data_IF_884388759984
#
_entry.id   IF_884388759984
#
_cell.length_a   1.000
_cell.length_b   1.000
_cell.length_c   1.000
_cell.angle_alpha   90.00
_cell.angle_beta   90.00
_cell.angle_gamma   90.00
#
_symmetry.space_group_name_H-M   'P 1'
#
loop_
_entity.id
_entity.type
_entity.pdbx_description
1 polymer ?
#
# COMPACT_ATOMS: atom_id res chain seq x y z
N UNK A 1 21.38 -3.35 -15.42
CA UNK A 1 22.11 -3.30 -16.84
C UNK A 1 21.21 -3.13 -17.90
N UNK A 2 21.49 -1.93 -18.17
CA UNK A 2 20.69 -1.12 -19.60
C UNK A 2 21.77 -0.59 -20.36
N UNK A 3 21.81 -2.01 -21.77
CA UNK A 3 22.81 -1.86 -22.73
C UNK A 3 21.55 -1.33 -23.87
N UNK A 4 22.36 0.20 -24.62
CA UNK A 4 22.15 0.41 -25.54
C UNK A 4 22.54 1.69 -26.14
N UNK A 5 23.33 1.93 -26.80
CA UNK A 5 24.33 3.13 -27.34
C UNK A 5 23.67 3.60 -28.48
N UNK A 6 23.37 5.34 -28.11
CA UNK A 6 23.26 5.98 -29.49
C UNK A 6 23.82 7.09 -28.77
N UNK A 7 24.93 7.50 -29.72
CA UNK A 7 25.85 9.31 -29.20
C UNK A 7 24.88 10.20 -29.72
N UNK A 8 24.51 11.28 -28.45
CA UNK A 8 23.85 12.19 -29.58
C UNK A 8 25.01 13.33 -30.12
N UNK A 9 24.56 14.29 -30.97
CA UNK A 9 25.37 15.01 -31.64
C UNK A 9 25.84 16.54 -30.95
N UNK A 10 27.15 16.69 -31.31
CA UNK A 10 27.68 17.87 -30.54
C UNK A 10 27.01 19.73 -30.47
N UNK A 11 27.34 19.94 -29.08
CA UNK A 11 27.50 21.51 -29.02
C UNK A 11 27.71 21.96 -30.14
N UNK A 12 26.62 23.18 -30.81
CA UNK A 12 27.30 24.44 -31.43
C UNK A 12 27.92 25.65 -30.45
N UNK A 13 28.83 26.23 -31.11
CA UNK A 13 29.87 26.72 -30.64
C UNK A 13 29.83 27.80 -30.99
N UNK A 14 29.33 29.28 -29.12
CA UNK A 14 29.21 30.20 -29.03
C UNK A 14 30.31 30.74 -29.68
N UNK A 15 29.49 32.07 -30.70
CA UNK A 15 30.91 33.15 -30.75
C UNK A 15 30.88 34.46 -29.90
N UNK A 16 31.90 34.17 -29.32
CA UNK A 16 32.43 35.81 -28.29
C UNK A 16 32.13 36.97 -28.95
N UNK A 17 31.04 38.11 -28.35
CA UNK A 17 31.41 39.43 -28.50
C UNK A 17 32.03 39.97 -27.36
N UNK A 18 33.25 40.52 -28.58
CA UNK A 18 34.42 41.17 -27.66
C UNK A 18 34.39 42.31 -26.76
N UNK A 19 33.50 42.72 -26.58
CA UNK A 19 33.30 44.49 -26.25
C UNK A 19 32.40 44.35 -24.72
N UNK A 20 31.75 43.37 -24.28
CA UNK A 20 31.30 43.55 -23.00
C UNK A 20 32.28 43.76 -21.61
N UNK A 21 32.31 44.47 -20.78
CA UNK A 21 33.06 44.18 -19.65
C UNK A 21 32.62 43.11 -18.68
N UNK A 22 33.57 42.46 -18.62
CA UNK A 22 33.99 40.97 -17.97
C UNK A 22 32.82 41.10 -16.70
N UNK A 23 32.60 41.70 -15.38
CA UNK A 23 31.37 41.80 -14.63
C UNK A 23 29.61 41.72 -15.43
N UNK A 24 29.74 42.69 -16.17
CA UNK A 24 28.27 42.40 -16.85
C UNK A 24 28.02 40.75 -17.45
N UNK A 25 29.42 39.91 -18.42
CA UNK A 25 29.18 38.84 -18.68
C UNK A 25 29.22 37.42 -17.45
N UNK A 26 29.63 37.72 -16.58
CA UNK A 26 29.43 37.24 -15.57
C UNK A 26 28.09 37.03 -14.78
N UNK A 27 27.20 38.45 -14.97
CA UNK A 27 25.86 38.87 -14.22
C UNK A 27 25.38 38.22 -14.99
N UNK A 28 25.78 38.12 -16.31
CA UNK A 28 24.80 37.33 -17.32
C UNK A 28 24.79 35.74 -17.41
N UNK A 29 25.62 35.25 -17.27
CA UNK A 29 26.19 33.63 -16.80
C UNK A 29 25.24 33.36 -15.61
N UNK A 30 25.78 33.85 -14.67
CA UNK A 30 25.00 33.61 -13.54
C UNK A 30 23.34 33.75 -13.50
N UNK A 31 22.55 34.81 -14.34
CA UNK A 31 21.76 34.70 -14.13
C UNK A 31 20.98 33.70 -14.82
N UNK A 32 21.75 33.26 -15.96
CA UNK A 32 20.95 31.94 -17.11
C UNK A 32 21.18 31.01 -16.65
N UNK A 33 22.61 30.59 -15.13
CA UNK A 33 22.68 29.66 -14.63
C UNK A 33 21.53 29.36 -13.42
N UNK A 34 21.15 30.11 -12.94
CA UNK A 34 19.73 30.71 -11.89
C UNK A 34 18.81 30.00 -12.98
N UNK A 35 18.27 30.90 -14.13
CA UNK A 35 17.12 30.27 -15.02
C UNK A 35 17.27 28.95 -15.40
N UNK A 36 18.28 28.16 -15.23
CA UNK A 36 18.44 26.98 -15.98
C UNK A 36 17.86 26.21 -14.97
N UNK A 37 18.24 26.47 -13.49
CA UNK A 37 18.45 25.76 -12.39
C UNK A 37 17.23 25.82 -11.48
N UNK A 38 16.35 26.68 -12.07
CA UNK A 38 14.52 26.90 -11.85
C UNK A 38 13.57 26.05 -12.56
N UNK A 39 14.38 26.06 -13.83
CA UNK A 39 13.60 25.00 -14.47
C UNK A 39 13.94 23.90 -14.39
N UNK A 40 15.01 23.31 -14.24
CA UNK A 40 14.84 21.98 -13.68
C UNK A 40 14.44 21.81 -12.30
N UNK A 41 14.39 22.90 -11.61
CA UNK A 41 13.50 22.46 -10.45
C UNK A 41 12.24 22.23 -10.70
N UNK A 42 11.71 22.83 -11.37
CA UNK A 42 10.29 22.95 -11.70
C UNK A 42 9.89 21.60 -12.80
N UNK A 43 10.48 21.09 -13.60
CA UNK A 43 10.74 19.78 -14.31
C UNK A 43 10.72 18.80 -13.21
N UNK A 44 10.90 18.79 -12.18
CA UNK A 44 11.36 18.31 -11.31
C UNK A 44 10.22 17.90 -10.27
N UNK A 45 9.79 18.74 -9.68
CA UNK A 45 8.16 19.08 -8.98
C UNK A 45 7.19 18.87 -9.52
N UNK A 46 7.00 19.10 -10.89
CA UNK A 46 5.75 18.22 -12.24
C UNK A 46 6.06 16.95 -12.67
N UNK A 47 7.35 16.45 -12.79
CA UNK A 47 7.24 14.80 -12.71
C UNK A 47 7.17 14.28 -11.26
N UNK A 48 7.57 14.72 -10.22
CA UNK A 48 7.34 14.40 -8.60
C UNK A 48 5.64 14.35 -8.17
N UNK A 49 4.98 15.35 -8.69
CA UNK A 49 3.96 15.25 -8.64
C UNK A 49 2.51 14.24 -9.45
N UNK A 50 3.34 14.48 -10.80
CA UNK A 50 2.43 13.01 -11.49
C UNK A 50 2.97 11.95 -10.92
N UNK A 51 4.03 11.48 -10.36
CA UNK A 51 4.81 10.16 -9.63
C UNK A 51 3.51 9.98 -8.55
N UNK A 52 3.30 11.16 -7.53
CA UNK A 52 2.38 11.19 -6.29
C UNK A 52 0.83 10.97 -7.19
N UNK A 53 0.51 11.55 -7.83
CA UNK A 53 -0.81 10.90 -8.47
C UNK A 53 -1.07 9.87 -9.13
N UNK A 54 -0.14 9.06 -10.01
CA UNK A 54 -0.31 7.71 -10.22
C UNK A 54 -0.14 7.05 -9.33
N UNK A 55 0.69 6.63 -8.15
CA UNK A 55 0.95 5.94 -7.04
C UNK A 55 -0.62 5.86 -6.25
N UNK A 56 -1.04 6.71 -5.91
CA UNK A 56 -2.21 6.86 -5.03
C UNK A 56 -3.31 6.89 -6.25
N UNK A 57 -3.45 6.38 -7.26
CA UNK A 57 -4.66 5.74 -8.15
C UNK A 57 -4.25 4.23 -7.98
N UNK A 58 -2.65 3.79 -8.07
CA UNK A 58 -3.05 2.07 -8.30
C UNK A 58 -3.01 1.83 -6.70
N UNK A 59 -1.92 2.08 -6.23
CA UNK A 59 -2.72 1.60 -4.76
C UNK A 59 -4.20 1.78 -4.15
N UNK A 60 -5.10 2.66 -4.17
CA UNK A 60 -6.32 2.89 -3.77
C UNK A 60 -7.34 1.52 -5.06
N UNK A 61 -6.87 2.00 -6.09
CA UNK A 61 -7.29 0.46 -7.18
C UNK A 61 -7.00 -0.76 -6.41
N UNK A 62 -6.14 -0.75 -6.08
CA UNK A 62 -5.46 -2.51 -5.11
C UNK A 62 -6.19 -2.42 -4.26
N UNK A 63 -6.45 -1.05 -3.14
CA UNK A 63 -6.62 -1.63 -1.81
C UNK A 63 -8.87 -1.96 -2.12
N UNK A 64 -9.55 -1.03 -2.86
CA UNK A 64 -10.91 -0.94 -2.93
C UNK A 64 -11.07 -2.50 -3.85
N UNK A 65 -9.74 -3.17 -4.91
CA UNK A 65 -10.35 -4.50 -5.24
C UNK A 65 -9.93 -5.68 -4.15
N UNK A 66 -9.00 -5.18 -2.99
CA UNK A 66 -9.03 -6.49 -2.11
C UNK A 66 -10.02 -6.11 -0.78
N UNK A 67 -10.34 -5.14 -1.33
CA UNK A 67 -11.49 -4.88 0.20
C UNK A 67 -12.89 -5.42 -0.11
N UNK A 68 -13.26 -5.37 -1.26
CA UNK A 68 -14.11 -6.30 -2.08
C UNK A 68 -14.21 -7.78 -2.37
N UNK A 69 -13.02 -8.10 -2.21
CA UNK A 69 -13.00 -9.41 -2.18
C UNK A 69 -13.07 -10.18 -0.68
N UNK A 70 -12.56 -9.18 0.01
CA UNK A 70 -12.48 -9.71 1.62
C UNK A 70 -13.75 -9.41 2.11
N UNK A 71 -14.96 -8.25 1.93
CA UNK A 71 -16.55 -8.09 1.74
C UNK A 71 -17.14 -9.67 1.27
N UNK A 72 -16.67 -10.02 -0.05
CA UNK A 72 -17.55 -11.06 -0.37
C UNK A 72 -17.56 -12.05 0.34
N UNK A 73 -15.88 -12.24 0.72
CA UNK A 73 -15.52 -13.89 1.58
C UNK A 73 -16.11 -13.78 2.30
N UNK A 74 -16.19 -12.59 3.34
CA UNK A 74 -17.30 -12.11 4.95
C UNK A 74 -18.08 -12.63 4.62
N UNK A 75 -19.38 -12.27 3.49
CA UNK A 75 -20.78 -12.03 3.19
C UNK A 75 -20.65 -13.60 3.29
N UNK A 76 -20.02 -14.22 1.97
CA UNK A 76 -20.09 -15.78 1.94
C UNK A 76 -19.74 -16.47 3.20
N UNK A 77 -19.04 -16.39 4.02
CA UNK A 77 -18.98 -17.43 5.26
C UNK A 77 -20.23 -16.92 6.22
N UNK A 78 -20.68 -15.87 6.64
CA UNK A 78 -22.02 -15.15 7.53
C UNK A 78 -22.90 -15.65 7.17
N UNK A 79 -22.97 -16.18 5.60
CA UNK A 79 -24.21 -17.03 4.81
C UNK A 79 -24.52 -18.26 5.46
N UNK A 80 -22.83 -19.26 4.95
CA UNK A 80 -22.85 -20.65 5.18
C UNK A 80 -23.07 -20.85 6.82
N UNK A 81 -22.21 -19.78 7.39
CA UNK A 81 -22.97 -20.22 9.44
C UNK A 81 -24.58 -20.30 9.61
N UNK A 82 -24.52 -19.19 9.12
CA UNK A 82 -26.28 -18.78 9.75
C UNK A 82 -27.02 -20.29 8.64
N UNK A 83 -26.84 -20.44 7.25
CA UNK A 83 -27.57 -21.63 6.91
C UNK A 83 -26.95 -23.04 7.91
N UNK A 84 -25.41 -23.41 8.75
CA UNK A 84 -25.00 -24.01 9.40
C UNK A 84 -25.96 -24.81 10.53
N UNK A 85 -26.17 -23.23 10.90
CA UNK A 85 -26.86 -23.51 12.46
C UNK A 85 -28.47 -22.67 12.38
N UNK A 86 -29.21 -22.81 11.02
CA UNK A 86 -30.37 -23.22 11.33
C UNK A 86 -31.17 -24.44 11.05
N UNK A 87 -29.89 -25.27 10.46
CA UNK A 87 -30.44 -26.39 10.23
C UNK A 87 -29.73 -27.72 10.90
N UNK A 88 -30.31 -28.78 11.00
CA UNK A 88 -29.44 -29.78 11.74
C UNK A 88 -28.48 -30.53 11.12
N UNK A 89 -27.30 -30.16 11.72
CA UNK A 89 -26.12 -30.44 11.39
C UNK A 89 -25.93 -31.96 12.22
N UNK A 90 -25.72 -33.04 11.16
CA UNK A 90 -25.84 -34.49 11.48
C UNK A 90 -23.60 -34.78 12.11
N UNK A 91 -23.10 -33.40 11.62
CA UNK A 91 -21.34 -33.96 11.63
C UNK A 91 -21.23 -32.63 13.28
N UNK A 92 -22.05 -32.71 13.62
CA UNK A 92 -21.90 -31.79 14.77
C UNK A 92 -20.70 -32.44 16.43
N UNK A 93 -20.97 -33.64 16.01
CA UNK A 93 -20.19 -34.20 16.87
C UNK A 93 -18.55 -34.18 16.23
N UNK A 94 -18.42 -35.16 15.45
CA UNK A 94 -16.79 -34.34 14.86
C UNK A 94 -16.44 -32.89 14.56
N UNK A 95 -17.31 -32.34 14.38
CA UNK A 95 -16.87 -30.64 14.06
C UNK A 95 -16.32 -30.18 15.47
N UNK A 96 -17.42 -30.50 16.27
CA UNK A 96 -17.13 -29.64 17.79
C UNK A 96 -16.48 -30.63 19.04
N UNK A 97 -16.76 -32.31 18.77
CA UNK A 97 -16.97 -32.86 19.72
C UNK A 97 -18.15 -33.02 20.77
N UNK A 98 -19.09 -32.53 20.21
CA UNK A 98 -20.54 -32.04 20.85
C UNK A 98 -21.11 -33.67 20.91
N UNK A 99 -21.43 -33.87 22.39
CA UNK A 99 -22.57 -34.81 22.45
C UNK A 99 -23.84 -34.59 22.42
N UNK A 100 -24.33 -33.41 21.83
CA UNK A 100 -25.65 -32.94 21.87
C UNK A 100 -26.66 -33.74 21.78
N UNK A 101 -26.74 -34.65 20.26
CA UNK A 101 -27.85 -34.95 20.19
C UNK A 101 -27.40 -36.80 20.63
N UNK A 102 -26.98 -36.68 21.83
CA UNK A 102 -26.99 -38.25 22.70
C UNK A 102 -28.04 -37.68 23.91
N UNK A 103 -28.08 -35.90 24.74
CA UNK A 103 -28.30 -35.02 25.50
C UNK A 103 -29.74 -35.24 25.00
N UNK A 104 -30.07 -34.50 23.70
CA UNK A 104 -31.01 -33.39 23.46
C UNK A 104 -32.37 -33.82 23.36
N UNK A 105 -32.61 -35.27 23.47
CA UNK A 105 -33.83 -35.82 23.00
C UNK A 105 -34.86 -35.57 24.16
N UNK A 106 -34.84 -35.21 25.00
CA UNK A 106 -36.08 -34.72 26.11
C UNK A 106 -35.86 -33.04 26.57
N UNK A 107 -35.04 -32.75 26.01
CA UNK A 107 -34.59 -30.93 26.40
C UNK A 107 -36.28 -30.26 26.33
N UNK A 108 -36.45 -29.40 27.64
CA UNK A 108 -36.99 -28.40 27.54
C UNK A 108 -36.74 -26.92 26.32
N UNK A 109 -37.52 -26.17 25.99
CA UNK A 109 -37.41 -24.72 25.51
C UNK A 109 -36.08 -24.34 26.77
N UNK A 110 -36.04 -23.98 27.59
CA UNK A 110 -34.96 -23.33 28.68
C UNK A 110 -33.69 -23.75 28.35
N UNK A 111 -33.87 -25.43 28.15
CA UNK A 111 -32.50 -26.35 28.38
C UNK A 111 -31.76 -25.99 27.03
N UNK A 112 -32.72 -25.74 25.92
CA UNK A 112 -31.85 -25.49 24.52
C UNK A 112 -31.24 -24.12 24.80
N UNK A 113 -32.08 -22.78 24.91
CA UNK A 113 -31.39 -22.12 25.46
C UNK A 113 -30.31 -21.49 26.19
N UNK A 114 -29.99 -22.76 27.27
CA UNK A 114 -29.10 -22.76 27.82
C UNK A 114 -28.00 -23.27 27.37
N UNK A 115 -28.23 -24.43 26.40
CA UNK A 115 -27.00 -24.93 25.62
C UNK A 115 -26.61 -23.58 24.42
N UNK A 116 -27.32 -23.39 24.21
CA UNK A 116 -27.17 -22.64 22.90
C UNK A 116 -26.39 -21.18 23.41
N UNK A 117 -26.38 -21.21 24.52
CA UNK A 117 -25.82 -19.48 25.24
C UNK A 117 -24.59 -19.95 26.14
N UNK A 118 -24.15 -21.32 26.39
CA UNK A 118 -23.06 -21.95 27.27
C UNK A 118 -22.31 -22.54 26.00
N UNK A 119 -22.43 -23.09 24.81
CA UNK A 119 -22.09 -24.17 23.93
C UNK A 119 -21.89 -23.53 22.33
N UNK A 120 -23.01 -23.90 22.19
CA UNK A 120 -23.76 -23.04 21.18
C UNK A 120 -22.95 -21.75 20.10
N UNK A 121 -23.07 -20.71 21.40
CA UNK A 121 -22.10 -19.73 20.81
C UNK A 121 -20.65 -19.61 21.09
N UNK A 122 -20.20 -20.91 21.63
CA UNK A 122 -18.79 -20.95 21.58
C UNK A 122 -18.15 -21.25 20.62
N UNK A 123 -19.11 -22.61 19.93
CA UNK A 123 -18.83 -22.87 18.32
C UNK A 123 -19.17 -22.09 17.25
N UNK A 124 -19.77 -21.06 16.99
CA UNK A 124 -20.11 -20.53 16.15
C UNK A 124 -18.85 -19.58 16.20
N UNK A 125 -18.54 -18.87 17.89
CA UNK A 125 -17.35 -17.95 17.48
C UNK A 125 -15.98 -18.52 17.44
N UNK A 126 -15.70 -20.11 17.59
CA UNK A 126 -14.98 -20.78 16.85
C UNK A 126 -14.53 -20.80 15.58
N UNK A 127 -15.61 -21.08 14.64
CA UNK A 127 -15.94 -21.12 13.29
C UNK A 127 -15.37 -19.93 12.61
N UNK A 128 -15.90 -18.81 13.54
CA UNK A 128 -15.28 -17.47 13.41
C UNK A 128 -13.87 -17.28 13.10
N UNK A 129 -13.68 -17.35 14.66
CA UNK A 129 -12.11 -17.38 14.40
C UNK A 129 -11.21 -18.22 13.69
N UNK A 130 -11.47 -19.25 13.66
CA UNK A 130 -10.57 -20.06 12.65
C UNK A 130 -10.42 -19.37 11.22
N UNK A 131 -12.05 -19.04 10.86
CA UNK A 131 -12.23 -18.61 9.38
C UNK A 131 -11.39 -17.01 9.03
N UNK A 132 -11.28 -16.37 10.31
CA UNK A 132 -10.92 -14.96 10.51
C UNK A 132 -9.11 -15.00 10.09
N UNK A 133 -8.34 -16.31 10.70
CA UNK A 133 -7.11 -16.76 11.02
C UNK A 133 -6.41 -17.08 9.88
N UNK A 134 -7.47 -18.14 9.37
CA UNK A 134 -6.93 -18.58 8.11
C UNK A 134 -7.12 -17.45 6.71
N UNK A 135 -8.02 -16.66 6.53
CA UNK A 135 -8.40 -15.84 5.60
C UNK A 135 -7.87 -14.16 6.06
N UNK A 136 -7.08 -14.39 6.43
CA UNK A 136 -6.47 -12.56 7.26
C UNK A 136 -4.96 -12.66 7.88
N UNK A 137 -3.93 -12.36 6.98
CA UNK A 137 -2.41 -12.24 6.91
C UNK A 137 -2.17 -11.20 6.81
N UNK A 138 -2.55 -10.07 8.21
CA UNK A 138 -1.93 -8.87 7.73
C UNK A 138 -0.63 -8.54 7.79
N UNK A 139 0.45 -9.29 8.23
CA UNK A 139 1.44 -9.23 8.42
C UNK A 139 2.13 -9.51 6.82
N UNK A 140 1.69 -10.88 6.41
CA UNK A 140 2.14 -10.39 5.08
C UNK A 140 1.21 -9.72 3.69
N UNK A 141 0.30 -9.14 4.06
CA UNK A 141 0.06 -7.99 3.24
C UNK A 141 0.28 -6.93 3.42
N UNK A 142 1.21 -6.73 4.67
CA UNK A 142 2.28 -5.22 4.44
C UNK A 142 3.37 -5.87 3.85
N UNK A 143 3.92 -6.96 4.04
CA UNK A 143 5.17 -6.99 3.67
C UNK A 143 5.29 -6.93 2.42
N UNK A 144 3.86 -7.68 1.03
CA UNK A 144 3.44 -7.58 0.05
C UNK A 144 3.59 -5.82 -0.64
N UNK A 145 3.05 -5.24 0.51
CA UNK A 145 2.88 -3.89 -0.22
C UNK A 145 4.10 -3.18 0.12
N UNK A 146 4.84 -3.13 1.10
CA UNK A 146 6.20 -2.75 1.03
C UNK A 146 7.44 -3.25 0.31
N UNK A 147 7.14 -4.30 -0.48
CA UNK A 147 8.03 -4.78 -1.16
C UNK A 147 7.54 -4.41 -2.96
N UNK A 148 6.31 -3.96 -2.49
CA UNK A 148 5.64 -3.03 -3.89
C UNK A 148 6.14 -1.58 -4.12
N UNK A 149 6.11 -0.90 -3.36
CA UNK A 149 6.52 0.41 -2.96
C UNK A 149 7.84 0.57 -3.23
N UNK A 150 9.05 -0.42 -2.71
CA UNK A 150 10.13 -0.60 -2.53
C UNK A 150 10.65 -0.62 -4.06
N UNK A 151 9.95 -1.31 -4.79
CA UNK A 151 10.67 -1.72 -6.04
C UNK A 151 9.73 -0.62 -7.22
N UNK A 152 8.35 -0.06 -6.71
CA UNK A 152 8.16 1.08 -7.55
C UNK A 152 8.97 2.25 -7.46
N UNK A 153 9.53 2.36 -6.47
CA UNK A 153 10.32 3.37 -6.15
C UNK A 153 11.66 3.37 -6.37
N UNK A 154 12.74 2.42 -6.62
CA UNK A 154 13.64 1.88 -6.64
C UNK A 154 13.16 2.34 -8.50
N UNK A 155 12.52 1.76 -9.52
CA UNK A 155 11.91 2.08 -10.82
C UNK A 155 11.61 3.13 -11.15
N UNK A 156 11.09 3.87 -10.20
CA UNK A 156 10.83 5.22 -10.93
C UNK A 156 11.91 5.99 -10.81
N UNK A 157 13.03 6.09 -10.03
CA UNK A 157 14.17 7.00 -9.37
C UNK A 157 14.94 5.98 -10.51
N UNK A 158 14.89 4.93 -11.19
CA UNK A 158 16.25 4.71 -11.94
C UNK A 158 15.25 5.73 -13.51
N UNK A 159 14.49 5.35 -13.76
CA UNK A 159 13.87 6.15 -14.77
C UNK A 159 14.15 7.63 -15.03
N UNK A 160 13.92 8.16 -13.86
CA UNK A 160 14.10 9.50 -13.66
C UNK A 160 15.47 9.98 -13.74
N UNK A 161 16.74 9.40 -13.46
CA UNK A 161 18.08 9.20 -13.25
C UNK A 161 18.35 9.06 -14.64
N UNK A 162 17.84 7.92 -15.35
CA UNK A 162 18.45 7.70 -16.48
C UNK A 162 17.79 8.42 -18.38
N UNK A 163 17.22 9.47 -17.76
CA UNK A 163 16.87 10.46 -18.44
C UNK A 163 17.83 11.02 -19.24
N UNK A 164 18.68 11.39 -20.43
CA UNK A 164 19.90 11.40 -21.30
C UNK A 164 20.19 12.67 -20.78
N UNK A 165 19.25 14.28 -20.57
CA UNK A 165 20.36 15.02 -20.16
C UNK A 165 20.57 15.42 -18.54
N UNK A 166 19.57 14.49 -17.48
CA UNK A 166 20.45 14.18 -16.02
C UNK A 166 21.11 13.37 -16.31
N UNK A 167 21.27 12.30 -17.21
CA UNK A 167 22.42 11.14 -17.00
C UNK A 167 24.15 12.06 -17.32
N UNK A 168 24.03 12.87 -18.36
CA UNK A 168 25.27 13.80 -18.96
C UNK A 168 25.54 14.41 -18.12
N UNK A 169 24.70 15.50 -17.70
CA UNK A 169 24.71 16.36 -16.94
C UNK A 169 25.19 15.79 -15.26
N UNK A 170 25.33 14.45 -14.78
CA UNK A 170 25.69 14.19 -13.40
C UNK A 170 26.86 13.72 -14.18
N UNK A 171 26.92 12.85 -15.16
CA UNK A 171 28.43 12.26 -15.60
C UNK A 171 29.41 13.72 -15.59
N UNK A 172 29.40 15.21 -16.35
CA UNK A 172 29.59 16.01 -16.31
C UNK A 172 30.44 16.82 -14.96
N UNK A 173 29.49 16.76 -14.08
CA UNK A 173 29.61 16.98 -13.00
C UNK A 173 30.63 16.40 -12.06
N UNK A 174 30.49 15.13 -11.76
CA UNK A 174 31.48 13.85 -11.48
C UNK A 174 32.65 14.04 -12.10
N UNK A 175 33.07 13.87 -13.40
CA UNK A 175 34.18 13.96 -13.99
C UNK A 175 34.98 15.46 -13.86
N UNK A 176 34.07 16.72 -13.60
CA UNK A 176 34.73 17.81 -13.54
C UNK A 176 34.83 17.66 -11.71
N UNK A 177 34.41 17.59 -10.99
CA UNK A 177 34.80 17.35 -9.84
C UNK A 177 36.19 16.64 -9.44
N UNK A 178 36.40 15.56 -9.84
CA UNK A 178 37.41 14.56 -10.02
C UNK A 178 38.33 15.36 -10.48
N UNK A 179 38.60 16.00 -11.67
CA UNK A 179 39.71 16.60 -12.66
C UNK A 179 40.66 17.77 -11.89
N UNK A 180 39.46 18.31 -10.45
CA UNK A 180 40.36 18.97 -9.87
C UNK A 180 40.28 20.44 -10.38
N UNK A 181 40.01 21.71 -11.15
CA UNK A 181 40.36 22.90 -9.63
C UNK A 181 41.33 23.77 -10.10
N UNK A 182 42.87 23.08 -10.86
CA UNK A 182 43.92 24.50 -11.25
C UNK A 182 43.63 24.67 -12.37
N UNK A 183 43.64 24.59 -13.39
CA UNK A 183 44.12 24.89 -14.74
C UNK A 183 42.53 25.58 -15.71
N UNK A 184 40.95 25.51 -14.81
CA UNK A 184 39.95 26.05 -15.37
C UNK A 184 40.29 27.44 -15.24
N UNK A 185 39.95 28.69 -16.43
CA UNK A 185 40.42 30.14 -16.42
C UNK A 185 38.69 30.55 -15.46
N UNK A 186 37.30 29.69 -15.56
CA UNK A 186 36.20 29.85 -15.21
C UNK A 186 35.64 29.10 -14.15
N UNK A 187 36.76 28.85 -13.29
CA UNK A 187 36.56 28.25 -11.83
C UNK A 187 35.34 28.52 -11.02
N UNK A 188 35.50 29.75 -10.90
CA UNK A 188 34.40 30.39 -10.13
C UNK A 188 33.40 30.61 -10.61
N UNK A 189 32.80 30.40 -11.95
CA UNK A 189 31.43 30.09 -12.08
C UNK A 189 30.94 28.86 -12.40
N UNK A 190 32.06 27.65 -12.88
CA UNK A 190 31.69 26.39 -12.78
C UNK A 190 31.71 26.11 -11.01
N UNK A 191 32.26 26.66 -9.96
CA UNK A 191 32.25 26.47 -9.05
C UNK A 191 30.47 26.67 -8.09
N UNK A 192 30.62 27.87 -8.66
CA UNK A 192 28.71 28.49 -8.13
C UNK A 192 27.66 27.07 -9.24
N UNK A 193 27.58 26.95 -10.04
CA UNK A 193 26.92 26.28 -11.03
C UNK A 193 27.12 24.62 -10.41
N UNK A 194 28.26 23.90 -10.45
CA UNK A 194 28.38 22.99 -9.64
C UNK A 194 27.23 22.91 -7.94
N UNK A 195 27.72 24.10 -7.20
CA UNK A 195 26.51 23.87 -5.92
C UNK A 195 25.89 24.05 -6.32
N UNK A 196 25.22 25.14 -7.49
CA UNK A 196 23.69 24.53 -7.39
C UNK A 196 22.91 23.33 -7.51
N UNK A 197 23.84 22.65 -8.57
CA UNK A 197 23.89 21.06 -9.01
C UNK A 197 23.14 20.01 -7.69
N UNK A 198 24.54 20.27 -6.86
CA UNK A 198 24.27 19.55 -5.64
C UNK A 198 23.39 19.70 -4.81
N UNK A 199 23.04 20.98 -4.88
CA UNK A 199 21.96 21.58 -4.35
C UNK A 199 20.58 21.40 -4.28
N UNK A 200 20.56 21.09 -5.62
CA UNK A 200 19.03 20.89 -6.28
C UNK A 200 19.50 19.54 -6.46
N UNK A 201 19.89 18.42 -6.52
CA UNK A 201 20.13 16.69 -6.11
C UNK A 201 19.78 16.30 -4.88
N UNK A 202 20.04 17.19 -3.36
CA UNK A 202 20.02 17.13 -2.20
C UNK A 202 18.68 17.20 -1.81
N UNK A 203 17.92 18.34 -2.69
CA UNK A 203 16.40 18.14 -2.85
C UNK A 203 15.58 17.41 -3.08
N UNK A 204 15.86 17.27 -4.48
CA UNK A 204 15.37 16.52 -5.57
C UNK A 204 15.22 15.01 -4.12
N UNK A 205 16.15 14.25 -3.61
CA UNK A 205 16.67 13.18 -3.07
C UNK A 205 15.89 13.67 -1.44
N UNK A 206 15.59 14.57 -1.24
CA UNK A 206 14.94 15.01 0.40
C UNK A 206 13.61 15.35 -0.04
N UNK A 207 13.00 15.83 -1.16
CA UNK A 207 11.71 15.53 -1.71
C UNK A 207 10.99 14.27 -1.75
N UNK A 208 11.82 13.47 -2.62
CA UNK A 208 11.77 11.69 -3.08
C UNK A 208 11.40 11.06 -1.46
N UNK A 209 12.71 11.17 -0.66
CA UNK A 209 12.11 10.89 0.86
C UNK A 209 11.11 10.99 1.35
N UNK A 210 10.69 12.15 1.34
CA UNK A 210 9.52 12.88 1.83
C UNK A 210 7.92 12.17 1.57
N UNK A 211 8.41 11.46 0.10
CA UNK A 211 6.97 10.89 -0.66
C UNK A 211 7.00 9.70 -0.07
N UNK A 212 8.26 9.08 -0.22
CA UNK A 212 8.02 7.54 0.21
C UNK A 212 7.77 7.57 1.69
N UNK A 213 8.14 8.30 2.32
CA UNK A 213 8.05 7.93 3.79
C UNK A 213 6.05 8.33 4.40
N UNK A 214 5.77 9.51 3.34
CA UNK A 214 4.07 9.79 3.35
C UNK A 214 3.46 7.98 2.75
N UNK A 215 3.89 7.75 2.05
CA UNK A 215 3.12 6.89 1.23
C UNK A 215 3.08 5.03 2.29
N UNK A 216 4.43 4.82 2.51
CA UNK A 216 4.97 4.13 3.66
C UNK A 216 3.77 3.78 4.86
N UNK A 217 3.45 5.53 5.34
CA UNK A 217 2.68 5.72 6.92
C UNK A 217 1.60 5.70 6.06
N UNK A 218 0.96 6.01 4.69
CA UNK A 218 -0.58 5.61 4.50
C UNK A 218 -0.65 4.25 3.85
N UNK A 219 -0.30 4.03 3.43
CA UNK A 219 -0.73 2.34 2.83
C UNK A 219 -0.16 1.33 3.42
N UNK A 220 1.20 1.33 4.03
CA UNK A 220 1.65 0.18 4.44
C UNK A 220 1.97 0.05 5.97
N UNK A 221 1.57 0.90 6.49
CA UNK A 221 1.89 0.93 7.80
C UNK A 221 0.77 -0.05 8.59
N UNK A 222 1.21 -0.77 9.42
CA UNK A 222 0.69 -2.47 10.18
C UNK A 222 -1.05 -1.07 10.83
N UNK A 223 -0.58 0.07 11.81
CA UNK A 223 -2.15 0.63 12.36
C UNK A 223 -2.88 1.66 11.56
N UNK A 224 -2.53 1.60 10.02
CA UNK A 224 -3.28 2.02 9.46
C UNK A 224 -3.40 1.73 8.05
N UNK A 225 -3.45 0.26 7.62
CA UNK A 225 -3.18 -0.48 6.13
C UNK A 225 -5.04 -0.81 6.08
N UNK A 226 -5.32 -0.63 5.22
CA UNK A 226 -6.94 -0.68 4.82
C UNK A 226 -7.30 -2.28 5.65
N UNK A 227 -6.53 -2.98 5.25
CA UNK A 227 -6.87 -4.48 5.97
C UNK A 227 -6.93 -4.21 7.43
N UNK A 228 -6.21 -3.81 7.77
CA UNK A 228 -6.15 -3.51 9.50
C UNK A 228 -7.14 -3.11 9.78
N UNK A 229 -8.09 -2.20 9.13
CA UNK A 229 -8.92 -1.02 9.12
C UNK A 229 -10.10 -2.36 9.07
N UNK A 230 -10.11 -2.72 7.94
CA UNK A 230 -11.10 -3.79 7.41
C UNK A 230 -11.40 -5.15 8.87
N UNK A 231 -10.43 -5.71 9.07
CA UNK A 231 -10.13 -6.20 10.28
C UNK A 231 -11.40 -6.04 11.43
N UNK A 232 -10.93 -4.38 12.04
CA UNK A 232 -11.28 -4.11 13.05
C UNK A 232 -13.22 -3.77 12.75
N UNK A 233 -13.69 -3.46 11.51
CA UNK A 233 -14.48 -3.37 10.85
C UNK A 233 -15.49 -4.39 11.19
N UNK A 234 -15.08 -5.85 10.38
CA UNK A 234 -15.31 -6.69 10.09
C UNK A 234 -15.82 -7.64 11.75
N UNK A 235 -14.96 -7.35 12.83
CA UNK A 235 -15.00 -8.32 13.79
C UNK A 235 -16.39 -7.07 14.46
N UNK A 236 -16.66 -5.82 14.15
CA UNK A 236 -17.30 -5.44 14.86
C UNK A 236 -19.04 -5.89 13.90
N UNK A 237 -18.91 -6.16 13.13
CA UNK A 237 -19.97 -6.32 12.10
C UNK A 237 -20.44 -8.21 12.16
N UNK A 238 -19.40 -8.59 12.36
CA UNK A 238 -19.45 -10.17 13.32
C UNK A 238 -20.00 -10.03 14.60
N UNK A 239 -19.87 -9.46 15.71
CA UNK A 239 -20.87 -9.31 16.60
C UNK A 239 -22.00 -8.72 16.88
N UNK A 240 -22.49 -7.90 15.84
CA UNK A 240 -23.67 -7.10 15.78
C UNK A 240 -24.14 -8.49 14.73
N UNK A 241 -24.10 -9.36 13.63
CA UNK A 241 -24.53 -10.61 13.30
C UNK A 241 -24.98 -11.23 14.45
N UNK A 242 -23.70 -11.98 15.17
CA UNK A 242 -23.70 -12.85 16.01
C UNK A 242 -24.92 -12.36 17.33
N UNK A 243 -25.31 -11.00 17.66
CA UNK A 243 -26.14 -10.74 18.52
C UNK A 243 -27.55 -10.97 17.86
N UNK A 244 -28.17 -10.48 16.97
CA UNK A 244 -28.94 -10.28 15.93
C UNK A 244 -29.31 -11.91 15.56
N UNK A 245 -28.67 -13.08 15.39
CA UNK A 245 -28.81 -14.30 14.73
C UNK A 245 -29.01 -14.74 16.26
N UNK A 246 -28.17 -14.65 17.53
CA UNK A 246 -28.56 -14.98 18.84
C UNK A 246 -30.11 -14.90 19.31
N UNK A 247 -30.79 -13.98 18.71
CA UNK A 247 -31.83 -13.19 19.12
C UNK A 247 -32.81 -14.50 18.26
N UNK A 248 -32.60 -14.40 16.92
CA UNK A 248 -33.34 -14.60 16.11
C UNK A 248 -33.69 -15.94 16.28
N UNK A 249 -32.57 -16.95 16.72
CA UNK A 249 -32.39 -18.42 16.63
C UNK A 249 -33.27 -18.69 18.15
N UNK A 250 -33.55 -17.99 18.89
CA UNK A 250 -33.95 -18.35 20.39
C UNK A 250 -35.91 -17.94 19.91
N UNK A 251 -36.21 -16.87 19.36
CA UNK A 251 -37.27 -16.60 19.07
C UNK A 251 -38.03 -17.52 18.02
N UNK A 252 -37.25 -18.20 16.87
CA UNK A 252 -38.36 -18.95 16.14
C UNK A 252 -37.78 -20.20 16.51
N UNK A 253 -37.01 -20.67 17.88
CA UNK A 253 -36.81 -22.00 17.87
C UNK A 253 -36.07 -22.93 17.33
N UNK A 254 -35.09 -22.38 16.58
CA UNK A 254 -34.49 -23.20 15.43
C UNK A 254 -34.55 -25.07 16.02
N UNK A 255 -33.94 -25.30 17.26
CA UNK A 255 -34.24 -26.82 17.94
C UNK A 255 -35.37 -27.60 17.03
N UNK A 256 -36.61 -27.02 17.36
CA UNK A 256 -37.16 -27.45 16.93
C UNK A 256 -37.30 -27.84 15.55
N UNK A 257 -36.72 -26.94 14.42
CA UNK A 257 -36.66 -27.62 13.12
C UNK A 257 -35.62 -28.56 13.03
N UNK A 258 -34.41 -28.79 14.23
CA UNK A 258 -32.78 -29.33 14.10
C UNK A 258 -33.91 -31.02 14.20
N UNK A 259 -34.34 -31.09 15.37
CA UNK A 259 -35.86 -32.07 15.78
C UNK A 259 -36.17 -32.79 14.62
N UNK A 260 -36.66 -31.96 13.71
CA UNK A 260 -37.90 -32.39 12.80
C UNK A 260 -36.67 -33.00 11.88
N UNK A 261 -35.54 -32.28 11.41
CA UNK A 261 -34.85 -32.83 10.01
C UNK A 261 -33.91 -34.07 11.01
N UNK A 262 -33.25 -34.23 12.12
CA UNK A 262 -32.95 -35.27 12.59
C UNK A 262 -33.97 -36.51 12.13
N UNK A 263 -35.18 -36.44 12.80
CA UNK A 263 -35.80 -37.58 11.81
C UNK A 263 -36.16 -37.73 10.72
N UNK A 264 -35.71 -37.30 9.52
CA UNK A 264 -36.34 -37.33 7.99
C UNK A 264 -34.66 -38.25 7.90
N UNK A 265 -33.37 -38.03 8.48
CA UNK A 265 -32.38 -38.57 7.90
C UNK A 265 -32.25 -39.90 8.57
#
# INVERSE_FOLDING_TARGET
ICSGKTKPALCKSYTTSEDMPIAYLRQTIEKNILSEESRKTFDWELWLRKQEKEMIEDFEKEHAALLKNKNEAFNNFLNRLEEKWSHYNPRMHEEYQSDLYDVCSNWSDDEWIEWFRTRGLDYIISDFESWFNENINVSAYNKIMTSKLTNWSKRKKCEWNSDPNRYYEALYWIRWNEKALYEDPDINIKVSAYLYWVKRKKNEKKQWDRLIKRFKKKYVDYKNSALTQWCKKTTGAYNNWLTSFYINWIENKYWNWWIIEKKMK
#
